data_IF_732332333445
#
_entry.id   IF_732332333445
#
_cell.length_a   1.000
_cell.length_b   1.000
_cell.length_c   1.000
_cell.angle_alpha   90.00
_cell.angle_beta   90.00
_cell.angle_gamma   90.00
#
_symmetry.space_group_name_H-M   'P 1'
#
loop_
_entity.id
_entity.type
_entity.pdbx_description
1 polymer ?
#
# COMPACT_ATOMS: atom_id res chain seq x y z
N UNK A 1 -25.38 42.34 2.24
CA UNK A 1 -24.72 42.26 1.20
C UNK A 1 -22.78 42.17 0.87
N UNK A 2 -22.37 43.12 1.41
CA UNK A 2 -20.95 43.06 1.66
C UNK A 2 -20.72 42.08 2.72
N UNK A 3 -21.06 41.45 4.04
CA UNK A 3 -20.96 40.48 4.37
C UNK A 3 -21.17 39.29 3.71
N UNK A 4 -21.75 39.03 3.13
CA UNK A 4 -21.97 37.60 2.51
C UNK A 4 -20.27 37.06 1.22
N UNK A 5 -20.34 38.40 0.93
CA UNK A 5 -18.50 38.13 0.02
C UNK A 5 -17.78 38.07 0.69
N UNK A 6 -17.39 38.60 2.11
CA UNK A 6 -16.46 38.26 2.66
C UNK A 6 -16.52 36.99 3.52
N UNK A 7 -17.79 36.31 3.42
CA UNK A 7 -17.63 34.49 4.26
C UNK A 7 -17.52 33.76 3.43
N UNK A 8 -17.64 34.10 2.14
CA UNK A 8 -17.53 33.34 0.89
C UNK A 8 -16.10 33.58 1.08
N UNK A 9 -15.18 34.41 0.42
CA UNK A 9 -13.47 34.94 0.66
C UNK A 9 -13.20 33.81 1.84
N UNK A 10 -13.70 33.85 3.15
CA UNK A 10 -13.11 32.86 4.04
C UNK A 10 -13.16 31.81 3.89
N UNK A 11 -14.36 31.43 3.69
CA UNK A 11 -14.80 29.83 3.22
C UNK A 11 -13.70 29.39 2.45
N UNK A 12 -13.66 30.41 1.11
CA UNK A 12 -12.99 29.27 0.11
C UNK A 12 -11.05 29.55 0.49
N UNK A 13 -10.90 31.04 1.33
CA UNK A 13 -9.34 30.61 1.86
C UNK A 13 -9.29 28.98 3.04
N UNK A 14 -10.45 29.06 3.46
CA UNK A 14 -10.29 27.81 4.38
C UNK A 14 -10.02 26.55 3.77
N UNK A 15 -11.27 26.08 2.42
CA UNK A 15 -11.32 25.10 1.41
C UNK A 15 -9.67 25.02 1.03
N UNK A 16 -8.73 25.98 0.54
CA UNK A 16 -7.52 26.16 -0.18
C UNK A 16 -6.53 25.57 1.03
N UNK A 17 -6.84 26.21 1.97
CA UNK A 17 -5.53 25.70 3.37
C UNK A 17 -5.95 24.24 3.44
N UNK A 18 -7.16 23.65 3.70
CA UNK A 18 -7.35 22.39 3.85
C UNK A 18 -6.84 21.54 3.21
N UNK A 19 -7.16 21.74 1.51
CA UNK A 19 -6.68 21.05 0.02
C UNK A 19 -4.75 21.25 0.64
N UNK A 20 -4.38 22.09 0.46
CA UNK A 20 -2.70 22.48 0.57
C UNK A 20 -2.44 21.80 1.82
N UNK A 21 -2.91 21.96 3.19
CA UNK A 21 -2.37 20.95 4.09
C UNK A 21 -2.39 19.80 3.66
N UNK A 22 -3.84 18.46 2.97
CA UNK A 22 -3.41 17.41 3.00
C UNK A 22 -2.58 16.66 1.24
N UNK A 23 -2.30 17.88 0.83
CA UNK A 23 -1.63 17.82 -0.33
C UNK A 23 -0.57 18.13 0.31
N UNK A 24 0.11 18.75 0.79
CA UNK A 24 1.65 19.06 1.62
C UNK A 24 1.54 17.41 2.57
N UNK A 25 0.61 17.03 3.31
CA UNK A 25 0.65 15.52 3.96
C UNK A 25 1.26 14.81 3.49
N UNK A 26 0.00 14.54 2.30
CA UNK A 26 0.51 13.59 1.19
C UNK A 26 1.63 13.50 0.55
N UNK A 27 2.16 14.78 0.20
CA UNK A 27 3.85 14.55 0.01
C UNK A 27 4.51 14.65 0.60
N UNK A 28 4.75 14.59 1.97
CA UNK A 28 5.70 13.69 3.02
C UNK A 28 5.26 12.49 3.22
N UNK A 29 4.24 12.39 3.25
CA UNK A 29 4.05 10.73 3.13
C UNK A 29 4.35 10.00 2.17
N UNK A 30 4.59 10.31 0.83
CA UNK A 30 5.10 9.52 0.00
C UNK A 30 6.14 8.64 0.28
N UNK A 31 7.56 8.96 1.01
CA UNK A 31 8.49 7.74 0.95
C UNK A 31 8.34 7.10 2.13
N UNK A 32 7.36 7.26 2.96
CA UNK A 32 6.33 6.14 4.06
C UNK A 32 5.68 5.13 3.43
N UNK A 33 5.15 5.55 2.26
CA UNK A 33 4.14 5.04 1.67
C UNK A 33 4.74 3.75 1.29
N UNK A 34 6.16 3.42 1.07
CA UNK A 34 6.58 2.13 0.29
C UNK A 34 6.58 1.05 1.64
N UNK A 35 5.78 1.82 2.95
CA UNK A 35 5.74 0.69 3.87
C UNK A 35 4.93 0.75 4.61
N UNK A 36 3.25 0.57 3.82
CA UNK A 36 2.18 0.42 4.52
C UNK A 36 1.72 -0.90 5.05
N UNK A 37 1.07 -0.87 6.14
CA UNK A 37 0.01 -1.80 6.88
C UNK A 37 -0.07 -3.66 6.10
N UNK A 38 -0.40 -3.28 5.01
CA UNK A 38 -0.50 -4.43 3.89
C UNK A 38 0.63 -4.48 3.61
N UNK A 39 1.48 -4.12 3.57
CA UNK A 39 3.37 -4.67 3.41
C UNK A 39 3.03 -5.82 3.74
N UNK A 40 3.23 -6.22 4.92
CA UNK A 40 3.24 -7.32 6.33
C UNK A 40 2.64 -8.42 4.89
N UNK A 41 1.19 -8.44 4.63
CA UNK A 41 0.29 -9.17 3.65
C UNK A 41 1.23 -9.43 2.28
N UNK A 42 1.75 -8.48 1.62
CA UNK A 42 1.78 -8.36 0.02
C UNK A 42 3.47 -9.25 0.45
N UNK A 43 3.91 -9.10 1.18
CA UNK A 43 5.42 -10.00 1.89
C UNK A 43 5.11 -11.46 2.06
N UNK A 44 4.26 -11.62 2.99
CA UNK A 44 3.70 -13.02 3.39
C UNK A 44 2.81 -13.60 2.17
N UNK A 45 2.23 -13.24 1.51
CA UNK A 45 1.48 -13.92 0.43
C UNK A 45 2.87 -13.64 -0.81
N UNK A 46 3.71 -13.03 -1.27
CA UNK A 46 4.72 -13.18 -2.16
C UNK A 46 5.83 -14.44 -1.54
N UNK A 47 5.84 -14.29 -0.79
CA UNK A 47 6.83 -15.79 -0.14
C UNK A 47 6.38 -17.28 -0.50
N UNK A 48 4.89 -17.08 -0.11
CA UNK A 48 3.53 -18.35 0.00
C UNK A 48 4.09 -18.44 -2.18
N UNK A 49 3.92 -17.34 -2.98
CA UNK A 49 3.63 -17.57 -4.35
C UNK A 49 5.03 -18.44 -4.87
N UNK A 50 6.04 -17.47 -4.19
CA UNK A 50 7.32 -18.24 -4.46
C UNK A 50 7.65 -19.76 -4.18
N UNK A 51 7.14 -20.15 -2.95
CA UNK A 51 7.24 -21.17 -2.58
C UNK A 51 6.21 -22.58 -3.11
N UNK A 52 5.01 -22.33 -3.34
CA UNK A 52 3.81 -22.95 -3.19
C UNK A 52 2.84 -22.45 -4.49
N UNK A 53 3.06 -21.75 -5.19
CA UNK A 53 2.29 -20.62 -6.16
C UNK A 53 1.30 -19.84 -5.86
N UNK A 54 0.05 -19.82 -6.51
CA UNK A 54 -1.56 -19.15 -6.41
C UNK A 54 -1.61 -19.28 -5.21
N UNK A 55 -1.93 -18.67 -3.86
CA UNK A 55 -2.77 -19.20 -2.98
C UNK A 55 -4.33 -18.31 -3.17
N UNK A 56 -5.67 -19.15 -3.40
CA UNK A 56 -6.88 -18.86 -3.76
C UNK A 56 -7.71 -19.02 -2.60
N UNK A 57 -7.01 -19.77 -1.26
CA UNK A 57 -7.49 -19.46 -0.29
C UNK A 57 -6.28 -18.88 0.64
N UNK A 58 -6.68 -18.20 1.57
CA UNK A 58 -5.85 -17.36 2.46
C UNK A 58 -5.59 -17.70 3.92
N UNK A 59 -5.00 -19.08 4.04
CA UNK A 59 -4.77 -19.83 5.25
C UNK A 59 -4.11 -19.00 6.09
N UNK A 60 -3.07 -17.98 5.64
CA UNK A 60 -1.63 -17.88 5.58
C UNK A 60 -1.29 -16.73 6.76
N UNK A 61 -2.82 -15.37 6.71
CA UNK A 61 -3.10 -14.51 7.06
C UNK A 61 -4.32 -14.08 7.67
N UNK A 62 -5.23 -15.24 7.53
CA UNK A 62 -6.51 -15.41 8.35
C UNK A 62 -6.84 -16.54 8.82
N UNK A 63 -6.00 -17.52 9.68
CA UNK A 63 -5.89 -18.91 10.49
C UNK A 63 -7.55 -18.81 11.22
N UNK A 64 -8.02 -19.90 11.58
CA UNK A 64 -7.97 -20.73 11.15
C UNK A 64 -9.24 -21.34 10.21
N UNK A 65 -9.88 -20.36 9.82
CA UNK A 65 -11.12 -20.84 8.79
C UNK A 65 -10.21 -20.69 7.62
N UNK A 66 -9.04 -19.52 7.54
CA UNK A 66 -8.56 -18.70 6.14
C UNK A 66 -10.32 -18.04 5.62
N UNK A 67 -9.55 -17.40 4.03
CA UNK A 67 -10.66 -16.65 3.35
C UNK A 67 -10.35 -16.88 2.14
N UNK A 68 -11.54 -16.41 1.01
CA UNK A 68 -10.72 -16.29 -0.35
C UNK A 68 -10.07 -14.97 0.03
N UNK A 69 -8.81 -15.35 -1.48
CA UNK A 69 -7.79 -14.46 -1.48
C UNK A 69 -8.40 -13.50 -2.98
N UNK A 70 -8.65 -12.18 -2.24
CA UNK A 70 -9.50 -11.11 -3.33
C UNK A 70 -8.60 -10.41 -3.77
N UNK A 71 -7.18 -10.42 -3.39
CA UNK A 71 -6.35 -9.50 -4.33
C UNK A 71 -5.88 -10.22 -5.12
N UNK A 72 -5.77 -9.54 -6.52
CA UNK A 72 -5.28 -9.77 -7.78
C UNK A 72 -3.60 -10.33 -7.79
N UNK A 73 -3.53 -11.39 -8.59
CA UNK A 73 -1.67 -12.02 -8.13
C UNK A 73 -0.61 -11.18 -8.55
N UNK A 74 -1.13 -10.44 -9.42
CA UNK A 74 0.22 -9.52 -10.01
C UNK A 74 1.43 -9.00 -9.60
N UNK A 75 0.80 -8.41 -8.41
CA UNK A 75 1.79 -7.96 -7.49
C UNK A 75 2.56 -8.87 -6.55
N UNK A 76 1.95 -10.10 -6.42
CA UNK A 76 2.32 -10.54 -5.41
C UNK A 76 3.04 -11.65 -6.01
N UNK A 77 3.19 -11.84 -7.47
CA UNK A 77 4.04 -12.81 -8.44
C UNK A 77 5.47 -11.80 -8.96
N UNK A 78 4.74 -10.68 -9.09
CA UNK A 78 5.70 -9.89 -9.44
C UNK A 78 6.94 -9.63 -8.20
N UNK A 79 6.74 -9.15 -6.58
CA UNK A 79 7.20 -9.61 -5.48
C UNK A 79 7.87 -10.72 -5.20
N UNK A 80 7.39 -11.88 -5.70
CA UNK A 80 7.69 -13.49 -6.18
C UNK A 80 8.93 -13.01 -6.63
N UNK A 81 8.89 -12.90 -7.73
CA UNK A 81 9.99 -12.53 -9.03
C UNK A 81 11.36 -12.02 -8.45
N UNK A 82 10.98 -11.08 -8.14
CA UNK A 82 12.13 -9.96 -7.88
C UNK A 82 12.70 -10.54 -6.99
N UNK A 83 11.63 -11.18 -5.38
CA UNK A 83 12.79 -11.18 -4.26
C UNK A 83 13.44 -12.83 -4.17
N UNK A 84 13.34 -13.86 -5.24
CA UNK A 84 14.07 -14.67 -5.77
C UNK A 84 15.51 -14.40 -6.42
N UNK A 85 15.29 -12.90 -7.55
CA UNK A 85 16.25 -12.73 -8.31
C UNK A 85 17.17 -12.05 -7.03
N UNK A 86 16.74 -11.38 -6.14
CA UNK A 86 17.46 -10.38 -5.07
C UNK A 86 17.97 -11.47 -3.83
N UNK A 87 17.75 -12.84 -4.45
CA UNK A 87 18.56 -13.73 -3.19
C UNK A 87 17.47 -14.99 -2.36
N UNK A 88 16.03 -14.60 -2.65
CA UNK A 88 15.31 -15.78 -2.26
C UNK A 88 15.08 -15.37 -0.27
N UNK A 89 16.13 -14.96 0.14
CA UNK A 89 16.09 -14.74 2.01
C UNK A 89 14.47 -13.63 2.06
N UNK A 90 14.17 -13.82 3.35
CA UNK A 90 13.03 -13.41 3.94
C UNK A 90 13.39 -11.51 3.74
N UNK A 91 14.62 -11.55 3.58
CA UNK A 91 14.87 -9.67 3.11
C UNK A 91 14.84 -9.28 2.15
N UNK A 92 14.91 -10.08 0.57
CA UNK A 92 14.98 -10.10 -0.66
C UNK A 92 13.19 -10.04 -0.80
N UNK A 93 12.16 -10.21 -0.08
CA UNK A 93 10.89 -9.82 -0.60
C UNK A 93 10.32 -8.96 0.25
N UNK A 94 11.21 -8.55 1.55
CA UNK A 94 10.86 -6.66 1.67
C UNK A 94 11.46 -5.90 0.98
N UNK A 95 12.59 -6.28 0.89
CA UNK A 95 13.16 -5.28 -0.28
C UNK A 95 12.36 -5.12 -2.22
N UNK A 96 11.90 -6.35 -2.32
CA UNK A 96 11.31 -6.68 -3.52
C UNK A 96 9.62 -5.66 -3.37
N UNK A 97 9.08 -5.48 -2.15
CA UNK A 97 8.10 -5.14 -1.96
C UNK A 97 8.09 -3.48 -1.55
N UNK A 98 9.27 -2.97 -1.05
CA UNK A 98 9.46 -1.66 -1.12
C UNK A 98 9.95 -0.78 -2.40
N UNK A 99 10.27 -2.03 -3.65
CA UNK A 99 11.06 -1.31 -4.71
C UNK A 99 9.43 -1.37 -5.83
N UNK A 100 8.45 -2.36 -5.33
CA UNK A 100 7.45 -2.31 -6.45
C UNK A 100 6.32 -2.19 -5.93
N UNK A 101 6.07 -1.81 -4.08
CA UNK A 101 4.89 -0.87 -3.44
C UNK A 101 5.21 0.60 -3.93
N UNK A 102 4.41 0.97 -4.44
CA UNK A 102 4.19 2.16 -4.55
C UNK A 102 3.63 2.96 -3.42
#
# INVERSE_FOLDING_TARGET
MLESKALNRTARAVTWTILGVNALLLAVSIPDYRVSIDSGYHISLARWYAAHGTAWWDHINYGPGGRPNLQGPALHVAIAVLGLILGGRPDSFILANAILGL
#
